data_IF_783786181166
#
_entry.id   IF_783786181166
#
_cell.length_a   1.000
_cell.length_b   1.000
_cell.length_c   1.000
_cell.angle_alpha   90.00
_cell.angle_beta   90.00
_cell.angle_gamma   90.00
#
_symmetry.space_group_name_H-M   'P 1'
#
loop_
_entity.id
_entity.type
_entity.pdbx_description
1 polymer ?
#
# COMPACT_ATOMS: atom_id res chain seq x y z
N UNK A 1 -12.26 -24.65 20.17
CA UNK A 1 -12.47 -22.63 19.45
C UNK A 1 -11.41 -22.45 18.06
N UNK A 2 -10.27 -21.90 18.45
CA UNK A 2 -9.70 -21.46 17.79
C UNK A 2 -9.35 -22.52 16.49
N UNK A 3 -9.25 -23.71 16.07
CA UNK A 3 -9.27 -24.64 15.03
C UNK A 3 -10.34 -24.78 14.30
N UNK A 4 -11.46 -24.29 14.53
CA UNK A 4 -12.98 -23.83 13.98
C UNK A 4 -12.69 -22.62 13.34
N UNK A 5 -12.22 -21.65 14.01
CA UNK A 5 -12.42 -20.66 13.21
C UNK A 5 -11.38 -20.05 12.70
N UNK A 6 -10.06 -21.01 12.62
CA UNK A 6 -8.82 -20.51 11.69
C UNK A 6 -9.10 -21.68 10.24
N UNK A 7 -9.58 -22.68 10.36
CA UNK A 7 -10.54 -23.80 9.41
C UNK A 7 -11.66 -22.41 8.77
N UNK A 8 -12.67 -21.98 9.40
CA UNK A 8 -13.85 -21.14 8.91
C UNK A 8 -12.93 -20.09 8.16
N UNK A 9 -12.25 -19.35 8.37
CA UNK A 9 -11.40 -18.04 7.86
C UNK A 9 -10.69 -18.72 6.81
N UNK A 10 -9.98 -19.85 6.74
CA UNK A 10 -9.26 -20.42 5.63
C UNK A 10 -10.24 -21.11 4.27
N UNK A 11 -11.59 -21.73 4.99
CA UNK A 11 -12.29 -21.96 4.10
C UNK A 11 -13.15 -20.90 3.38
N UNK A 12 -13.87 -19.72 4.20
CA UNK A 12 -13.75 -18.34 3.72
C UNK A 12 -12.80 -17.62 2.97
N UNK A 13 -11.77 -17.87 3.22
CA UNK A 13 -11.00 -17.30 1.97
C UNK A 13 -10.24 -18.20 0.85
N UNK A 14 -9.96 -19.32 1.09
CA UNK A 14 -9.97 -20.24 -0.31
C UNK A 14 -11.11 -20.77 -0.76
N UNK A 15 -12.25 -20.85 -0.07
CA UNK A 15 -13.76 -21.49 -1.44
C UNK A 15 -13.94 -19.94 -1.61
N UNK A 16 -13.44 -19.07 -1.56
CA UNK A 16 -14.04 -18.04 -2.60
C UNK A 16 -12.93 -18.02 -3.38
N UNK A 17 -13.18 -18.99 -4.72
CA UNK A 17 -12.32 -19.37 -5.75
C UNK A 17 -12.06 -18.38 -6.66
N UNK A 18 -11.38 -17.55 -7.16
CA UNK A 18 -10.22 -18.74 -7.88
C UNK A 18 -10.96 -18.94 -9.45
N UNK A 19 -12.04 -18.38 -9.47
CA UNK A 19 -13.20 -18.18 -10.55
C UNK A 19 -13.69 -16.67 -11.08
N UNK A 20 -12.76 -16.49 -11.95
CA UNK A 20 -12.75 -15.77 -13.22
C UNK A 20 -11.18 -15.67 -13.51
N UNK A 21 -11.00 -16.73 -13.89
CA UNK A 21 -10.22 -17.28 -14.83
C UNK A 21 -11.13 -17.52 -16.25
N UNK A 22 -11.03 -17.04 -17.18
CA UNK A 22 -12.00 -17.42 -18.54
C UNK A 22 -12.96 -16.66 -18.84
N UNK A 23 -13.59 -15.73 -20.13
CA UNK A 23 -14.59 -15.62 -20.31
C UNK A 23 -15.71 -14.45 -20.06
N UNK A 24 -15.21 -13.36 -20.40
CA UNK A 24 -15.64 -12.56 -21.16
C UNK A 24 -14.90 -11.28 -21.66
N UNK A 25 -14.94 -11.84 -23.15
CA UNK A 25 -14.78 -10.89 -24.02
C UNK A 25 -16.22 -10.54 -24.60
N UNK A 26 -17.00 -9.29 -24.13
CA UNK A 26 -18.09 -9.18 -24.71
C UNK A 26 -17.70 -7.50 -25.04
N UNK A 27 -17.18 -7.47 -26.18
CA UNK A 27 -17.85 -7.13 -27.40
C UNK A 27 -17.96 -5.69 -27.19
N UNK A 28 -17.09 -4.87 -27.20
CA UNK A 28 -16.65 -3.19 -27.36
C UNK A 28 -17.57 -2.90 -28.62
N UNK A 29 -19.17 -3.08 -28.51
CA UNK A 29 -19.90 -2.12 -29.99
C UNK A 29 -18.92 -0.93 -30.48
N UNK A 30 -18.65 -0.66 -31.37
CA UNK A 30 -17.68 0.12 -31.93
C UNK A 30 -18.40 0.85 -32.73
N UNK A 31 -19.65 2.02 -32.17
CA UNK A 31 -20.21 3.29 -32.41
C UNK A 31 -19.88 3.79 -33.41
N UNK A 32 -19.47 3.49 -34.92
CA UNK A 32 -19.24 4.03 -35.97
C UNK A 32 -19.85 5.27 -36.38
N UNK A 33 -19.74 6.43 -35.72
CA UNK A 33 -20.00 7.72 -35.98
C UNK A 33 -18.61 8.42 -36.93
N UNK A 34 -19.09 8.15 -38.24
CA UNK A 34 -17.80 8.82 -39.40
C UNK A 34 -18.15 10.45 -38.76
N UNK A 35 -17.01 11.46 -38.35
CA UNK A 35 -17.25 12.94 -38.71
C UNK A 35 -15.50 12.41 -38.99
N UNK A 36 -15.71 13.41 -40.16
CA UNK A 36 -14.78 14.03 -41.09
C UNK A 36 -13.73 14.88 -40.10
N UNK A 37 -13.00 14.72 -39.05
CA UNK A 37 -11.85 15.17 -38.60
C UNK A 37 -10.29 15.71 -39.14
N UNK A 38 -10.39 16.31 -40.40
CA UNK A 38 -8.63 16.42 -40.83
C UNK A 38 -7.67 17.80 -40.96
N UNK A 39 -9.05 18.86 -40.49
CA UNK A 39 -8.30 19.78 -40.15
C UNK A 39 -8.24 20.97 -39.18
N UNK A 40 -8.19 20.27 -37.67
CA UNK A 40 -8.22 20.75 -36.42
C UNK A 40 -6.71 20.13 -36.52
N UNK A 41 -6.24 19.23 -35.91
CA UNK A 41 -5.11 18.72 -35.95
C UNK A 41 -3.79 19.05 -36.68
N UNK A 42 -3.89 19.95 -38.00
CA UNK A 42 -3.09 20.80 -38.82
C UNK A 42 -2.82 21.79 -37.78
N UNK A 43 -4.11 22.37 -37.51
CA UNK A 43 -3.93 23.81 -36.78
C UNK A 43 -3.01 23.42 -35.30
N UNK A 44 -3.50 22.53 -34.80
CA UNK A 44 -3.34 22.23 -33.48
C UNK A 44 -1.18 21.93 -33.91
N UNK A 45 -1.26 21.42 -34.68
CA UNK A 45 0.44 20.97 -34.98
C UNK A 45 1.06 22.29 -34.92
N UNK A 46 0.62 22.94 -35.72
CA UNK A 46 1.12 24.66 -36.00
C UNK A 46 1.10 25.45 -35.52
N UNK A 47 -0.08 25.28 -34.27
CA UNK A 47 0.18 26.21 -33.32
C UNK A 47 1.30 25.73 -31.78
N UNK A 48 1.25 24.39 -32.08
CA UNK A 48 2.52 23.71 -30.60
C UNK A 48 3.92 24.03 -31.55
N UNK A 49 3.81 23.85 -32.61
CA UNK A 49 5.58 24.36 -33.34
C UNK A 49 5.95 25.90 -33.03
N UNK A 50 4.74 26.43 -33.38
CA UNK A 50 5.22 28.25 -33.44
C UNK A 50 5.29 28.27 -31.70
N UNK A 51 4.92 27.28 -30.93
CA UNK A 51 4.81 27.38 -29.17
C UNK A 51 6.49 27.30 -28.80
N UNK A 52 6.46 26.36 -29.27
CA UNK A 52 7.92 25.56 -29.41
C UNK A 52 8.68 26.59 -30.37
N UNK A 53 8.97 26.93 -30.96
CA UNK A 53 10.10 27.91 -31.69
C UNK A 53 10.44 29.71 -30.61
N UNK A 54 8.81 30.01 -30.21
CA UNK A 54 8.85 31.17 -29.78
C UNK A 54 9.48 30.76 -27.89
N UNK A 55 8.98 29.82 -27.46
CA UNK A 55 9.30 29.94 -25.95
C UNK A 55 10.36 28.59 -26.05
N UNK A 56 10.97 27.88 -26.98
CA UNK A 56 11.99 26.72 -26.80
C UNK A 56 13.19 27.88 -26.68
N UNK A 57 13.16 28.87 -27.41
CA UNK A 57 14.77 29.94 -27.23
C UNK A 57 14.60 30.72 -26.24
N UNK A 58 14.11 30.25 -24.87
CA UNK A 58 13.94 30.71 -23.73
C UNK A 58 14.41 29.97 -22.70
N UNK A 59 14.37 28.30 -23.06
CA UNK A 59 14.85 27.30 -22.25
C UNK A 59 16.40 27.53 -22.40
N UNK A 60 17.24 28.60 -21.64
CA UNK A 60 18.94 28.49 -21.18
C UNK A 60 19.16 27.46 -20.45
N UNK A 61 19.68 25.96 -21.49
CA UNK A 61 20.34 25.24 -21.09
C UNK A 61 21.33 25.30 -19.86
N UNK A 62 22.14 26.90 -19.62
CA UNK A 62 22.98 27.04 -18.66
C UNK A 62 22.28 27.25 -17.34
N UNK A 63 21.34 27.42 -17.51
CA UNK A 63 20.65 27.47 -16.13
C UNK A 63 20.13 26.03 -15.49
N UNK A 64 20.27 24.92 -15.91
CA UNK A 64 20.09 23.38 -15.26
C UNK A 64 21.39 23.23 -14.99
N UNK A 65 22.69 23.78 -14.95
CA UNK A 65 23.89 23.62 -14.91
C UNK A 65 23.92 24.84 -13.49
N UNK A 66 23.65 23.84 -11.85
CA UNK A 66 24.03 25.16 -10.83
C UNK A 66 22.74 24.53 -9.81
N UNK A 67 23.46 23.25 -9.28
CA UNK A 67 23.24 22.95 -7.61
C UNK A 67 23.20 21.33 -7.33
N UNK A 68 24.97 21.01 -7.79
CA UNK A 68 25.23 19.75 -7.09
C UNK A 68 25.56 20.48 -5.64
N UNK A 69 24.58 20.30 -4.97
CA UNK A 69 25.00 20.41 -3.39
C UNK A 69 25.82 19.81 -3.50
N UNK A 70 27.28 20.14 -2.84
CA UNK A 70 28.08 19.69 -2.13
C UNK A 70 27.40 19.26 -0.62
N UNK A 71 27.06 17.96 -0.75
CA UNK A 71 26.53 17.43 0.78
C UNK A 71 28.38 17.20 1.35
N UNK A 72 28.54 18.06 1.55
CA UNK A 72 29.76 17.85 2.91
C UNK A 72 29.14 16.83 3.55
N UNK A 73 30.25 15.67 3.47
CA UNK A 73 30.42 14.67 4.12
C UNK A 73 30.23 14.99 5.55
N UNK A 74 28.81 14.69 6.02
CA UNK A 74 28.48 14.50 7.44
C UNK A 74 29.37 13.14 7.67
N UNK A 75 30.41 13.26 7.91
CA UNK A 75 31.30 12.04 8.97
C UNK A 75 30.56 11.51 10.25
N UNK A 76 29.07 10.99 9.80
CA UNK A 76 28.41 10.34 10.40
C UNK A 76 29.77 8.87 11.21
N UNK A 77 30.28 9.10 11.67
CA UNK A 77 30.94 7.92 12.51
C UNK A 77 30.34 6.48 12.14
N UNK A 78 30.73 5.94 11.04
CA UNK A 78 30.21 4.48 10.77
C UNK A 78 30.43 3.55 11.95
N UNK A 79 29.86 3.22 12.96
CA UNK A 79 29.77 2.14 13.48
C UNK A 79 29.65 0.80 12.64
N UNK A 80 30.33 0.09 12.76
CA UNK A 80 30.43 -1.01 11.63
C UNK A 80 29.43 -1.74 11.50
N UNK A 81 28.13 -2.19 10.19
CA UNK A 81 27.53 -2.10 10.16
C UNK A 81 27.13 -3.63 10.72
N UNK A 82 26.62 -3.94 11.97
CA UNK A 82 25.83 -5.04 12.40
C UNK A 82 25.84 -5.93 11.01
N UNK A 83 26.01 -7.14 10.63
CA UNK A 83 25.76 -7.90 9.19
C UNK A 83 24.30 -7.63 9.84
N UNK A 84 23.72 -7.16 8.29
CA UNK A 84 22.14 -7.56 8.23
C UNK A 84 21.86 -8.88 8.15
N UNK A 85 20.97 -8.83 9.16
CA UNK A 85 20.03 -10.34 9.04
C UNK A 85 19.45 -11.02 7.81
N UNK A 86 20.15 -11.73 6.73
CA UNK A 86 19.57 -11.86 5.86
C UNK A 86 18.42 -13.40 5.38
N UNK A 87 17.43 -12.84 5.21
CA UNK A 87 16.35 -13.94 5.09
C UNK A 87 16.00 -14.35 3.67
N UNK A 88 17.44 -15.51 2.88
CA UNK A 88 17.23 -15.60 1.77
C UNK A 88 15.86 -16.27 0.95
N UNK A 89 15.44 -16.13 -0.25
CA UNK A 89 13.89 -16.37 -0.48
C UNK A 89 14.75 -17.78 -1.46
N UNK A 90 14.42 -19.07 -0.86
CA UNK A 90 14.29 -20.49 -1.49
C UNK A 90 13.40 -20.49 -2.79
N UNK A 91 13.49 -20.37 -3.79
CA UNK A 91 12.70 -19.90 -4.57
C UNK A 91 12.51 -21.62 -5.02
N UNK A 92 13.79 -22.31 -5.40
CA UNK A 92 13.36 -23.53 -5.84
C UNK A 92 12.39 -24.90 -5.17
N UNK A 93 12.36 -24.67 -3.68
CA UNK A 93 11.21 -25.31 -3.02
C UNK A 93 10.44 -24.99 -3.05
N UNK A 94 9.76 -23.86 -3.89
CA UNK A 94 8.38 -23.21 -3.73
C UNK A 94 7.68 -24.37 -5.58
N UNK A 95 8.79 -24.50 -6.32
CA UNK A 95 8.18 -24.70 -8.11
C UNK A 95 7.41 -26.64 -7.18
N UNK A 96 8.37 -27.09 -6.48
CA UNK A 96 8.05 -28.07 -5.65
C UNK A 96 6.57 -28.41 -5.54
N UNK A 97 6.53 -27.71 -4.24
CA UNK A 97 5.06 -27.55 -3.38
C UNK A 97 4.09 -26.96 -3.37
N UNK A 98 4.62 -25.63 -4.11
CA UNK A 98 3.68 -24.72 -4.07
C UNK A 98 3.57 -24.21 -2.83
N UNK A 99 4.56 -24.15 -2.14
CA UNK A 99 4.31 -23.74 -0.82
C UNK A 99 6.15 -22.88 -0.21
N UNK A 100 6.08 -22.35 0.51
CA UNK A 100 7.41 -21.85 1.17
C UNK A 100 7.77 -22.87 2.26
N UNK A 101 9.16 -23.00 2.41
CA UNK A 101 9.63 -23.63 3.28
C UNK A 101 9.31 -22.79 4.60
N UNK A 102 8.42 -23.68 5.29
CA UNK A 102 8.57 -23.28 6.76
C UNK A 102 9.78 -23.15 8.02
N UNK A 103 10.18 -24.44 7.80
CA UNK A 103 11.08 -24.89 8.33
C UNK A 103 12.56 -23.58 8.37
N UNK A 104 12.72 -22.78 6.97
CA UNK A 104 14.36 -22.20 7.11
C UNK A 104 14.13 -20.93 7.97
N UNK A 105 12.46 -20.24 8.02
CA UNK A 105 12.89 -19.05 9.02
C UNK A 105 12.52 -19.05 10.49
N UNK A 106 13.20 -18.02 11.08
CA UNK A 106 13.21 -18.22 12.68
C UNK A 106 11.27 -17.84 12.99
N UNK A 107 10.99 -18.53 13.92
CA UNK A 107 9.36 -18.22 14.17
C UNK A 107 9.36 -17.04 15.19
N UNK A 108 10.57 -16.71 15.61
CA UNK A 108 11.12 -15.57 16.99
C UNK A 108 11.46 -14.14 16.57
N UNK A 109 11.63 -13.12 16.08
CA UNK A 109 12.24 -12.50 16.17
C UNK A 109 13.24 -11.94 17.54
N UNK A 110 14.78 -12.39 16.88
CA UNK A 110 15.90 -11.81 18.20
C UNK A 110 16.15 -10.25 17.48
N UNK A 111 16.14 -9.74 18.35
CA UNK A 111 16.51 -7.90 17.93
C UNK A 111 18.35 -8.10 17.86
N UNK A 112 18.91 -7.66 17.18
CA UNK A 112 20.25 -7.36 17.61
C UNK A 112 20.25 -6.49 18.58
N UNK A 113 21.46 -6.06 19.52
CA UNK A 113 21.39 -5.87 20.50
C UNK A 113 21.63 -3.98 20.05
N UNK A 114 20.11 -3.65 20.74
CA UNK A 114 19.23 -2.10 20.35
C UNK A 114 20.34 -1.08 21.57
N UNK A 115 20.78 -0.25 20.69
CA UNK A 115 21.82 0.53 21.55
C UNK A 115 20.81 1.38 22.42
N UNK A 116 21.05 1.34 23.69
CA UNK A 116 20.04 1.62 24.98
C UNK A 116 19.68 3.41 24.60
N UNK A 117 20.20 3.99 23.57
CA UNK A 117 19.86 5.65 23.27
C UNK A 117 18.96 5.82 22.01
N UNK A 118 18.32 5.18 21.45
CA UNK A 118 17.60 4.88 20.28
C UNK A 118 15.95 6.20 20.95
N UNK A 119 16.18 7.09 20.40
CA UNK A 119 14.84 7.81 20.25
C UNK A 119 13.99 7.05 18.93
N UNK A 120 12.57 7.33 19.23
CA UNK A 120 11.19 6.99 18.50
C UNK A 120 11.81 7.96 17.38
N UNK A 121 11.88 7.78 16.22
CA UNK A 121 12.33 8.83 15.20
C UNK A 121 10.69 9.28 15.03
N UNK A 122 10.51 10.67 14.93
CA UNK A 122 9.68 11.81 14.95
C UNK A 122 8.55 11.14 14.36
N UNK A 123 8.78 10.77 12.64
CA UNK A 123 7.95 10.40 11.97
C UNK A 123 6.92 9.35 12.40
N UNK A 124 7.04 8.63 13.46
CA UNK A 124 6.13 7.52 14.08
C UNK A 124 5.09 8.28 14.93
N UNK A 125 5.24 10.00 15.02
CA UNK A 125 4.09 10.65 16.02
C UNK A 125 2.84 10.83 15.09
N UNK A 126 2.81 10.03 14.07
CA UNK A 126 1.55 10.39 12.64
C UNK A 126 0.18 9.14 13.22
N UNK A 127 1.08 8.15 13.86
CA UNK A 127 0.60 6.87 14.03
C UNK A 127 -0.45 6.86 15.14
N UNK A 128 0.11 7.96 15.87
CA UNK A 128 -0.56 8.44 17.49
C UNK A 128 -2.17 9.45 16.96
N UNK A 129 -1.57 9.95 15.74
CA UNK A 129 -2.62 10.83 15.17
C UNK A 129 -4.19 10.37 14.38
N UNK A 130 -3.44 9.75 13.20
CA UNK A 130 -4.31 8.73 12.66
C UNK A 130 -5.18 8.10 13.28
N UNK A 131 -4.71 7.40 14.41
CA UNK A 131 -5.21 6.12 15.52
C UNK A 131 -6.31 6.56 16.45
N UNK A 132 -5.98 8.13 16.25
CA UNK A 132 -6.51 9.31 17.65
C UNK A 132 -8.19 9.17 18.05
N UNK A 133 -8.75 8.73 16.80
CA UNK A 133 -10.24 8.79 16.88
C UNK A 133 -11.25 7.07 17.66
N UNK A 134 -10.04 6.40 17.41
CA UNK A 134 -10.55 5.33 17.95
C UNK A 134 -10.26 5.06 19.40
N UNK A 135 -9.40 5.62 20.35
CA UNK A 135 -7.99 5.59 21.40
C UNK A 135 -9.13 5.35 22.84
N UNK A 136 -10.07 5.77 22.77
CA UNK A 136 -10.73 5.74 23.75
C UNK A 136 -12.05 4.58 23.28
N UNK A 137 -12.65 4.39 22.27
CA UNK A 137 -13.84 3.72 22.03
C UNK A 137 -13.41 2.37 21.35
N UNK A 138 -11.94 2.15 21.24
CA UNK A 138 -12.03 0.88 20.41
C UNK A 138 -12.87 0.46 19.12
N UNK A 139 -11.79 0.07 17.81
CA UNK A 139 -12.30 -0.43 16.80
C UNK A 139 -13.48 -1.54 17.09
N UNK A 140 -14.26 -1.64 16.51
CA UNK A 140 -15.75 -2.46 16.93
C UNK A 140 -15.44 -3.22 15.53
N UNK A 141 -16.20 -4.82 15.22
CA UNK A 141 -16.35 -5.43 14.27
C UNK A 141 -17.01 -4.50 13.20
N UNK A 142 -18.17 -4.11 13.37
CA UNK A 142 -19.21 -3.41 12.69
C UNK A 142 -18.48 -1.98 12.10
N UNK A 143 -17.65 -1.62 12.53
CA UNK A 143 -16.70 -0.26 12.22
C UNK A 143 -16.08 -0.98 10.61
N UNK A 144 -15.24 -2.42 11.24
CA UNK A 144 -14.25 -2.56 10.37
C UNK A 144 -15.12 -3.12 8.91
N UNK A 145 -16.60 -4.12 9.18
CA UNK A 145 -17.21 -4.27 8.18
C UNK A 145 -17.74 -3.30 7.40
N UNK A 146 -18.23 -1.86 7.89
CA UNK A 146 -18.37 -0.63 7.08
C UNK A 146 -17.24 -0.29 6.34
N UNK A 147 -15.67 -0.49 6.94
CA UNK A 147 -14.78 -0.24 6.24
C UNK A 147 -14.75 -0.81 4.51
N UNK A 148 -15.24 -1.87 4.20
CA UNK A 148 -15.29 -2.61 3.05
C UNK A 148 -15.91 -1.87 1.54
N UNK A 149 -16.75 -1.01 1.94
CA UNK A 149 -16.97 -0.20 0.76
C UNK A 149 -15.92 0.75 0.08
N UNK A 150 -15.56 1.13 1.27
CA UNK A 150 -14.05 1.70 0.88
C UNK A 150 -12.94 0.83 0.63
N UNK A 151 -12.67 -0.32 0.97
CA UNK A 151 -11.50 -0.97 0.75
C UNK A 151 -11.58 -1.58 -0.59
N UNK A 152 -10.13 -1.62 -1.44
CA UNK A 152 -9.99 -2.66 -1.94
C UNK A 152 -9.80 -3.92 -1.92
N UNK A 153 -8.88 -4.42 -0.97
CA UNK A 153 -8.77 -5.46 -0.33
C UNK A 153 -8.74 -5.68 1.03
N UNK A 154 -9.11 -6.29 1.90
CA UNK A 154 -9.26 -7.00 3.07
C UNK A 154 -7.74 -7.96 3.73
N UNK A 155 -7.21 -7.60 4.25
CA UNK A 155 -6.42 -8.35 4.90
C UNK A 155 -6.07 -8.55 6.36
N UNK A 156 -5.69 -10.16 6.64
CA UNK A 156 -6.58 -10.83 7.72
C UNK A 156 -4.63 -11.24 8.50
N UNK A 157 -4.54 -10.79 9.32
CA UNK A 157 -3.19 -11.54 10.00
C UNK A 157 -3.73 -12.47 11.24
N UNK A 158 -3.62 -13.77 11.09
CA UNK A 158 -4.37 -14.66 12.32
C UNK A 158 -3.09 -15.96 12.45
N UNK A 159 -2.91 -16.23 13.52
CA UNK A 159 -1.84 -17.56 13.78
C UNK A 159 -1.01 -17.55 12.87
N UNK A 160 -0.05 -16.07 12.65
CA UNK A 160 0.79 -15.61 12.03
C UNK A 160 0.89 -15.95 10.96
N UNK A 161 0.00 -16.53 9.77
CA UNK A 161 -0.73 -16.35 8.66
C UNK A 161 -0.92 -15.20 8.16
N UNK A 162 -1.13 -14.94 6.51
CA UNK A 162 -1.79 -13.86 5.64
C UNK A 162 -2.80 -14.13 5.11
N UNK A 163 -3.74 -13.63 5.43
CA UNK A 163 -5.24 -13.56 4.41
C UNK A 163 -5.67 -12.79 3.64
N UNK A 164 -5.95 -12.98 2.37
CA UNK A 164 -6.30 -11.59 1.73
C UNK A 164 -7.59 -11.62 0.97
N UNK A 165 -8.62 -10.96 1.18
CA UNK A 165 -9.73 -11.13 0.37
C UNK A 165 -9.88 -10.28 -0.65
N UNK A 166 -10.05 -9.67 -2.00
CA UNK A 166 -10.26 -8.67 -2.75
C UNK A 166 -11.08 -8.31 -2.87
N UNK A 167 -11.84 -7.60 -2.40
CA UNK A 167 -12.88 -6.60 -3.38
C UNK A 167 -13.63 -5.82 -4.57
N UNK A 168 -12.53 -4.82 -4.99
CA UNK A 168 -12.19 -4.38 -6.05
C UNK A 168 -10.86 -4.43 -6.97
N UNK A 169 -10.65 -4.20 -8.01
CA UNK A 169 -9.80 -3.94 -8.75
C UNK A 169 -8.73 -2.72 -8.54
N UNK A 170 -7.28 -3.14 -7.88
CA UNK A 170 -6.18 -1.79 -7.53
C UNK A 170 -6.21 -1.10 -9.01
N UNK A 171 -5.56 -0.25 -8.90
CA UNK A 171 -4.80 0.38 -9.74
C UNK A 171 -3.26 -0.27 -10.04
N UNK A 172 -2.90 -0.95 -10.80
CA UNK A 172 -1.82 -1.25 -11.50
C UNK A 172 -1.22 -2.24 -10.25
N UNK A 173 0.17 -2.41 -9.93
CA UNK A 173 0.24 -3.72 -8.95
C UNK A 173 0.48 -3.05 -7.86
N UNK A 174 -0.58 -1.91 -7.42
CA UNK A 174 -0.30 -1.58 -5.21
C UNK A 174 -0.73 -2.34 -4.65
N UNK A 175 -1.96 -2.94 -4.63
CA UNK A 175 -2.40 -3.97 -3.88
C UNK A 175 -1.45 -5.19 -3.65
N UNK A 176 -0.83 -5.64 -4.43
CA UNK A 176 0.17 -6.87 -5.04
C UNK A 176 1.68 -6.37 -3.71
N UNK A 177 1.83 -5.20 -4.28
CA UNK A 177 2.98 -4.83 -4.18
C UNK A 177 2.99 -4.62 -2.01
N UNK A 178 1.95 -3.67 -1.55
CA UNK A 178 1.33 -3.91 -0.01
C UNK A 178 1.26 -5.09 0.42
N UNK A 179 0.85 -6.09 -0.46
CA UNK A 179 0.59 -7.54 0.33
C UNK A 179 2.07 -8.36 0.23
N UNK A 180 2.82 -7.65 -0.59
CA UNK A 180 3.90 -8.40 -0.57
C UNK A 180 5.19 -7.62 0.57
N UNK A 181 4.95 -6.64 0.48
CA UNK A 181 5.38 -5.96 1.99
C UNK A 181 5.13 -6.29 2.66
N UNK A 182 3.83 -6.21 3.32
CA UNK A 182 3.27 -7.07 4.29
C UNK A 182 4.12 -8.24 4.72
N UNK A 183 3.76 -9.45 3.57
CA UNK A 183 4.89 -10.48 4.23
C UNK A 183 6.08 -10.60 4.12
N UNK A 184 6.70 -9.49 3.74
CA UNK A 184 8.40 -9.21 4.16
C UNK A 184 8.30 -9.12 5.54
N UNK A 185 7.74 -7.99 5.89
CA UNK A 185 7.77 -7.71 7.32
C UNK A 185 7.51 -8.73 8.26
N UNK A 186 6.30 -9.55 7.98
CA UNK A 186 5.99 -10.69 8.73
C UNK A 186 7.14 -11.97 8.97
N UNK A 187 7.70 -11.77 7.51
CA UNK A 187 9.36 -12.72 7.64
C UNK A 187 10.93 -12.13 8.48
N UNK A 188 10.95 -10.78 8.85
CA UNK A 188 11.62 -10.10 8.95
C UNK A 188 11.01 -9.52 10.31
N UNK A 189 10.53 -9.27 10.83
CA UNK A 189 9.93 -9.79 12.48
C UNK A 189 8.70 -10.85 12.89
N UNK A 190 9.16 -12.17 12.96
CA UNK A 190 8.42 -12.89 12.97
C UNK A 190 7.53 -13.05 14.64
N UNK A 191 6.78 -13.28 14.72
CA UNK A 191 5.88 -13.28 16.11
C UNK A 191 5.47 -11.56 17.14
N UNK A 192 5.81 -10.85 15.86
CA UNK A 192 5.70 -9.33 16.38
C UNK A 192 4.20 -8.68 16.04
N UNK A 193 3.21 -9.36 15.18
CA UNK A 193 2.30 -9.24 14.60
C UNK A 193 1.14 -9.83 15.07
N UNK A 194 0.94 -8.80 16.21
CA UNK A 194 -1.01 -9.64 16.64
C UNK A 194 -1.56 -9.87 15.33
N UNK A 195 -2.73 -10.74 16.04
CA UNK A 195 -3.81 -11.26 15.44
C UNK A 195 -4.46 -9.89 14.96
N UNK A 196 -4.98 -9.66 13.91
CA UNK A 196 -5.42 -8.17 13.25
C UNK A 196 -6.08 -8.46 11.95
N UNK A 197 -7.19 -7.37 11.56
CA UNK A 197 -7.80 -7.47 10.26
C UNK A 197 -7.55 -6.17 9.81
N UNK A 198 -7.61 -5.48 8.48
CA UNK A 198 -6.87 -4.57 7.91
C UNK A 198 -8.02 -3.98 7.05
N UNK A 199 -8.27 -2.96 6.41
CA UNK A 199 -9.37 -2.30 4.93
C UNK A 199 -8.23 -2.01 4.44
N UNK A 200 -8.28 -1.81 2.97
CA UNK A 200 -6.71 -1.04 2.53
C UNK A 200 -7.50 -0.13 1.22
N UNK A 201 -7.43 0.74 0.76
CA UNK A 201 -7.89 1.20 -0.23
C UNK A 201 -6.73 2.00 -0.73
N UNK A 202 -6.14 1.40 -2.18
CA UNK A 202 -5.66 1.77 -2.92
C UNK A 202 -4.70 3.24 -3.88
N UNK A 203 -6.31 3.43 -3.98
CA UNK A 203 -6.36 5.09 -4.64
C UNK A 203 -5.28 5.87 -4.13
N UNK A 204 -5.52 7.08 -4.42
CA UNK A 204 -4.57 8.06 -4.32
C UNK A 204 -5.41 9.26 -3.58
N UNK A 205 -6.70 9.24 -3.53
CA UNK A 205 -7.55 10.69 -2.77
C UNK A 205 -8.40 9.51 -1.44
N UNK A 206 -8.17 10.86 -0.50
CA UNK A 206 -8.50 9.91 0.67
C UNK A 206 -10.37 9.90 0.82
N UNK A 207 -10.62 8.87 1.53
CA UNK A 207 -12.11 8.68 1.08
C UNK A 207 -12.81 9.10 2.73
N UNK A 208 -11.98 8.62 3.99
CA UNK A 208 -13.37 9.31 4.68
C UNK A 208 -12.97 10.50 5.37
N UNK A 209 -13.80 11.32 5.19
CA UNK A 209 -14.22 12.69 5.29
C UNK A 209 -13.90 12.38 7.13
N UNK A 210 -13.55 14.07 8.11
CA UNK A 210 -14.13 14.16 8.79
C UNK A 210 -15.06 14.61 9.25
N UNK A 211 -15.88 15.74 8.54
CA UNK A 211 -17.26 16.38 8.77
C UNK A 211 -18.03 15.47 8.95
N UNK A 212 -18.13 14.02 8.08
CA UNK A 212 -19.31 12.85 7.98
C UNK A 212 -19.20 12.24 9.47
N UNK A 213 -18.50 12.70 10.25
CA UNK A 213 -18.15 11.98 11.64
C UNK A 213 -18.13 13.06 13.10
N UNK A 214 -18.17 14.35 12.78
CA UNK A 214 -18.23 15.40 13.71
C UNK A 214 -19.72 15.62 14.31
N UNK A 215 -20.92 15.21 13.81
CA UNK A 215 -22.33 15.58 13.92
C UNK A 215 -22.55 14.59 15.10
N UNK A 216 -23.48 15.46 16.10
CA UNK A 216 -24.44 14.50 17.64
C UNK A 216 -24.53 13.65 16.75
N UNK A 217 -24.49 12.28 17.74
CA UNK A 217 -25.05 11.18 17.49
C UNK A 217 -24.23 10.21 16.28
N UNK A 218 -22.99 10.39 15.23
CA UNK A 218 -22.36 10.10 14.42
C UNK A 218 -22.03 8.77 14.56
N UNK A 219 -22.09 7.95 13.38
CA UNK A 219 -21.28 6.76 13.93
C UNK A 219 -19.62 7.26 14.06
N UNK A 220 -19.24 6.14 15.00
CA UNK A 220 -17.44 6.17 14.54
C UNK A 220 -16.62 5.70 13.46
N UNK A 221 -16.11 6.55 12.98
CA UNK A 221 -15.23 6.46 11.63
C UNK A 221 -15.03 4.89 11.70
N UNK A 222 -14.83 4.73 10.16
CA UNK A 222 -14.51 3.36 9.67
C UNK A 222 -12.98 3.17 9.59
N UNK A 223 -12.15 2.16 10.15
CA UNK A 223 -10.90 2.23 10.00
C UNK A 223 -10.60 2.15 8.78
N UNK A 224 -9.57 2.81 7.96
CA UNK A 224 -9.63 2.01 6.36
C UNK A 224 -7.65 2.50 6.28
N UNK A 225 -7.17 1.90 5.70
CA UNK A 225 -5.40 2.11 5.63
C UNK A 225 -5.51 2.77 3.96
N UNK A 226 -4.52 3.66 3.79
CA UNK A 226 -4.29 4.42 2.31
C UNK A 226 -2.47 4.81 2.77
N UNK A 227 -2.55 4.88 1.12
CA UNK A 227 -1.08 6.32 0.94
C UNK A 227 -0.91 7.06 1.13
N UNK A 228 -2.09 7.93 0.96
CA UNK A 228 -2.53 9.47 1.29
C UNK A 228 -3.39 9.89 2.08
N UNK A 229 -2.73 10.45 2.54
CA UNK A 229 -4.13 11.45 4.24
C UNK A 229 -4.13 13.08 3.88
N UNK A 230 -4.83 13.58 4.31
CA UNK A 230 -4.93 15.32 4.82
C UNK A 230 -6.00 15.59 5.89
N UNK A 231 -5.78 16.79 6.18
CA UNK A 231 -5.91 17.19 7.63
C UNK A 231 -7.54 17.78 7.57
N UNK A 232 -8.39 17.33 6.45
CA UNK A 232 -9.84 16.80 6.28
C UNK A 232 -10.14 15.35 6.06
N UNK A 233 -9.60 14.69 6.21
CA UNK A 233 -9.84 12.87 6.44
C UNK A 233 -9.38 12.26 7.28
N UNK A 234 -9.63 10.91 7.47
CA UNK A 234 -9.21 9.94 9.41
C UNK A 234 -8.80 8.51 8.20
N UNK A 235 -8.18 8.82 7.15
CA UNK A 235 -7.86 7.54 6.51
C UNK A 235 -6.33 7.22 7.21
N UNK A 236 -5.99 6.12 7.44
CA UNK A 236 -5.16 6.07 8.28
C UNK A 236 -3.47 5.68 7.47
N UNK A 237 -2.54 6.46 7.59
CA UNK A 237 -1.99 6.77 6.60
C UNK A 237 -0.84 5.23 6.78
N UNK A 238 -0.30 4.85 5.82
CA UNK A 238 0.47 3.12 5.51
C UNK A 238 1.28 3.90 4.28
N UNK A 239 2.71 2.76 4.85
CA UNK A 239 4.08 2.87 3.25
C UNK A 239 3.24 2.78 2.37
N UNK A 240 3.51 3.44 0.96
CA UNK A 240 3.08 3.45 0.34
C UNK A 240 3.55 1.81 -0.72
N UNK A 241 2.72 1.34 -1.94
CA UNK A 241 3.39 0.44 -2.65
C UNK A 241 4.82 0.29 -3.14
N UNK A 242 5.38 1.55 -3.56
CA UNK A 242 6.38 1.69 -4.24
C UNK A 242 7.43 1.72 -3.28
N UNK A 243 7.43 1.76 -1.78
CA UNK A 243 8.55 1.10 -0.98
C UNK A 243 8.59 0.04 -1.17
N UNK A 244 7.93 -1.03 -1.89
CA UNK A 244 8.02 -2.81 -1.87
C UNK A 244 8.32 -2.99 -2.86
N UNK A 245 8.06 -2.34 -3.92
CA UNK A 245 8.38 -2.21 -5.76
C UNK A 245 7.29 -1.40 -6.63
N UNK A 246 7.62 -1.89 -7.93
CA UNK A 246 6.47 -1.24 -9.40
C UNK A 246 6.18 -1.99 -10.32
#
# INVERSE_FOLDING_TARGET
>A
MRNHHQEKLANEFWLRPALQRNSFATKWRYLNKQTYVTTPLIIFSFFFLIFILVFGGWIDLANFSGQVVSLGAFESSIKKPEIPIEYPMNCTSWSETNKCPSNDYPRKHQPSKASSNSTCPEYFKWIYEDLKQWKETGITKEMVDRAQKHAHFRLVILDGKIYVEKFRQSIQSRALFTTWGLVQLMRFYPGKLPDLELMFDCDDRPVIRAKDYTRPNAAAPPPVFRYCSNAQSLDIVFPDWSFWGW
#
